data_IF_000521962462
#
_entry.id   IF_000521962462
#
_cell.length_a   1.000
_cell.length_b   1.000
_cell.length_c   1.000
_cell.angle_alpha   90.00
_cell.angle_beta   90.00
_cell.angle_gamma   90.00
#
_symmetry.space_group_name_H-M   'P 1'
#
loop_
_entity.id
_entity.type
_entity.pdbx_description
1 polymer ?
#
# COMPACT_ATOMS: atom_id res chain seq x y z
N UNK A 1 13.71 -1.36 27.55
CA UNK A 1 13.91 0.05 26.83
C UNK A 1 14.19 -1.00 25.38
N UNK A 2 13.81 -0.46 24.11
CA UNK A 2 14.22 -0.81 22.92
C UNK A 2 15.37 -0.56 22.60
N UNK A 3 16.09 -1.53 21.99
CA UNK A 3 17.87 -0.83 21.78
C UNK A 3 18.35 -0.47 20.38
N UNK A 4 16.96 -0.28 19.54
CA UNK A 4 16.87 -0.04 18.06
C UNK A 4 16.08 2.10 18.03
N UNK A 5 16.90 2.82 17.62
CA UNK A 5 16.87 4.35 17.19
C UNK A 5 15.45 4.50 16.97
N UNK A 6 14.57 3.52 15.64
CA UNK A 6 13.44 3.56 15.14
C UNK A 6 12.87 2.85 14.71
N UNK A 7 11.41 2.87 14.23
CA UNK A 7 10.74 1.77 14.15
C UNK A 7 10.21 1.84 12.33
N UNK A 8 10.10 1.28 11.82
CA UNK A 8 9.74 0.96 10.58
C UNK A 8 8.65 -0.09 10.21
N UNK A 9 7.63 0.27 9.41
CA UNK A 9 6.26 -0.50 9.38
C UNK A 9 6.33 -0.81 7.97
N UNK A 10 5.78 -1.99 8.07
CA UNK A 10 5.84 -2.66 6.75
C UNK A 10 4.53 -3.30 6.76
N UNK A 11 3.31 -2.98 6.23
CA UNK A 11 1.96 -3.55 5.59
C UNK A 11 2.22 -4.56 5.09
N UNK A 12 1.64 -5.38 4.87
CA UNK A 12 1.61 -6.76 4.04
C UNK A 12 2.64 -7.68 3.71
N UNK A 13 4.12 -7.47 4.69
CA UNK A 13 4.78 -8.13 4.59
C UNK A 13 5.63 -8.74 4.54
N UNK A 14 4.41 -10.07 4.71
CA UNK A 14 4.71 -11.45 4.57
C UNK A 14 4.81 -12.61 3.59
N UNK A 15 4.34 -11.74 2.69
CA UNK A 15 4.57 -12.41 1.38
C UNK A 15 5.14 -11.63 0.24
N UNK A 16 5.69 -11.96 -0.75
CA UNK A 16 5.32 -11.25 -2.01
C UNK A 16 6.61 -10.42 -2.35
N UNK A 17 6.37 -8.53 -3.10
CA UNK A 17 6.68 -7.74 -2.72
C UNK A 17 7.02 -7.16 -1.51
N UNK A 18 6.27 -6.88 -0.61
CA UNK A 18 6.19 -7.12 0.80
C UNK A 18 7.12 -7.48 1.56
N UNK A 19 6.94 -8.23 1.56
CA UNK A 19 8.29 -9.62 2.13
C UNK A 19 9.67 -9.04 1.37
N UNK A 20 9.96 -9.09 0.23
CA UNK A 20 11.07 -8.45 -0.11
C UNK A 20 11.57 -7.21 -0.21
N UNK A 21 10.71 -6.18 0.31
CA UNK A 21 10.70 -4.77 0.56
C UNK A 21 11.50 -5.02 2.32
N UNK A 22 10.49 -5.69 2.84
CA UNK A 22 10.83 -5.89 4.89
C UNK A 22 12.33 -6.82 4.64
N UNK A 23 13.16 -7.27 3.89
CA UNK A 23 14.04 -8.26 3.65
C UNK A 23 15.26 -6.95 3.52
N UNK A 24 14.99 -6.04 2.98
CA UNK A 24 15.68 -5.17 1.82
C UNK A 24 15.54 -3.96 2.77
N UNK A 25 14.89 -3.09 3.54
CA UNK A 25 14.78 -2.78 4.69
C UNK A 25 15.97 -3.25 5.97
N UNK A 26 15.04 -4.24 6.07
CA UNK A 26 16.07 -4.91 7.45
C UNK A 26 17.88 -5.04 7.44
N UNK A 27 17.69 -5.73 6.16
CA UNK A 27 18.99 -5.46 5.64
C UNK A 27 19.96 -4.20 5.76
N UNK A 28 19.12 -3.18 5.60
CA UNK A 28 19.94 -1.69 5.39
C UNK A 28 20.13 -1.11 6.52
N UNK A 29 18.73 -1.36 7.43
CA UNK A 29 18.41 -0.55 8.79
C UNK A 29 18.88 -1.28 10.04
N UNK A 30 19.70 -2.26 10.05
CA UNK A 30 19.79 -3.18 11.23
C UNK A 30 19.75 -2.32 12.83
N UNK A 31 19.71 -0.86 12.84
CA UNK A 31 19.56 -0.45 13.92
C UNK A 31 18.26 0.13 14.09
N UNK A 32 17.28 -0.32 13.33
CA UNK A 32 15.68 0.29 13.50
C UNK A 32 14.71 -1.05 14.17
N UNK A 33 13.81 -1.06 14.55
CA UNK A 33 13.14 -2.16 14.26
C UNK A 33 12.23 -2.11 13.30
N UNK A 34 11.67 -3.29 12.73
CA UNK A 34 10.95 -3.86 11.63
C UNK A 34 9.82 -4.44 11.92
N UNK A 35 8.43 -3.81 11.71
CA UNK A 35 7.44 -4.30 11.84
C UNK A 35 6.30 -4.68 11.07
N UNK A 36 6.39 -6.17 10.38
CA UNK A 36 5.45 -6.39 9.43
C UNK A 36 4.40 -6.73 10.18
N UNK A 37 3.11 -6.35 9.50
CA UNK A 37 1.85 -6.56 9.55
C UNK A 37 0.95 -6.65 8.46
N UNK A 38 0.37 -7.44 9.08
CA UNK A 38 -0.52 -8.42 7.88
C UNK A 38 -1.39 -8.98 9.02
N UNK A 39 -2.67 -9.77 8.54
CA UNK A 39 -3.69 -10.53 9.04
C UNK A 39 -3.11 -11.59 9.49
N UNK A 40 -2.39 -12.18 9.00
CA UNK A 40 -1.75 -13.94 9.63
C UNK A 40 -0.17 -13.80 8.42
N UNK A 41 0.50 -14.33 9.27
CA UNK A 41 2.01 -14.94 8.82
C UNK A 41 2.30 -16.29 9.38
N UNK A 42 2.02 -17.24 7.98
CA UNK A 42 1.51 -18.47 8.23
C UNK A 42 3.14 -19.25 7.63
N UNK A 43 3.84 -18.39 7.39
CA UNK A 43 5.18 -18.85 6.64
C UNK A 43 6.58 -18.66 7.79
N UNK A 44 6.09 -17.80 9.09
CA UNK A 44 6.80 -16.94 9.48
C UNK A 44 8.14 -15.64 8.90
N UNK A 45 7.33 -15.26 8.19
CA UNK A 45 7.83 -14.10 7.58
C UNK A 45 9.08 -13.56 8.19
N UNK A 46 8.77 -13.15 9.99
CA UNK A 46 10.06 -12.04 10.35
C UNK A 46 10.75 -13.09 10.84
N UNK A 47 10.90 -14.47 11.27
CA UNK A 47 11.84 -15.09 11.72
C UNK A 47 12.61 -15.58 10.35
N UNK A 48 11.85 -16.21 9.17
CA UNK A 48 12.58 -16.37 8.13
C UNK A 48 13.44 -15.38 7.29
N UNK A 49 13.70 -13.90 8.14
CA UNK A 49 14.53 -12.66 7.32
C UNK A 49 15.33 -12.32 8.44
N UNK A 50 14.92 -13.05 9.86
CA UNK A 50 16.02 -12.31 11.03
C UNK A 50 16.96 -13.61 10.48
N UNK A 51 16.30 -14.69 10.68
CA UNK A 51 17.15 -15.84 9.90
C UNK A 51 18.39 -15.84 8.85
N UNK A 52 17.84 -15.13 7.56
CA UNK A 52 18.62 -14.98 6.64
C UNK A 52 19.69 -13.71 6.75
N UNK A 53 19.33 -13.05 7.57
CA UNK A 53 20.41 -11.69 7.64
C UNK A 53 21.10 -12.21 9.02
N UNK A 54 20.98 -13.19 9.60
CA UNK A 54 21.63 -13.22 11.16
C UNK A 54 20.94 -12.10 12.12
N UNK A 55 20.33 -11.64 12.09
CA UNK A 55 19.55 -10.23 12.74
C UNK A 55 18.52 -10.87 14.05
N UNK A 56 17.68 -10.13 14.31
CA UNK A 56 16.45 -10.46 15.81
C UNK A 56 15.92 -8.43 15.42
N UNK A 57 15.74 -7.94 14.12
CA UNK A 57 15.11 -6.45 14.11
C UNK A 57 13.66 -6.51 13.31
N UNK A 58 13.44 -8.04 13.22
CA UNK A 58 11.94 -7.79 12.27
C UNK A 58 11.18 -8.87 13.71
N UNK A 59 10.09 -7.96 13.23
CA UNK A 59 9.26 -8.56 14.58
C UNK A 59 7.69 -8.58 13.50
N UNK A 60 6.87 -9.75 13.78
CA UNK A 60 5.15 -9.60 13.51
C UNK A 60 4.53 -9.00 14.18
N UNK A 61 3.61 -7.82 13.52
CA UNK A 61 2.13 -8.34 14.53
C UNK A 61 1.03 -7.92 13.88
N UNK A 62 0.42 -8.78 14.16
CA UNK A 62 -1.15 -9.10 13.46
C UNK A 62 -2.10 -7.63 13.11
N UNK A 63 -2.51 -7.53 11.88
CA UNK A 63 -4.04 -6.70 12.35
C UNK A 63 -4.68 -6.61 10.75
N UNK A 64 -5.89 -6.19 10.66
CA UNK A 64 -7.17 -6.68 9.76
C UNK A 64 -7.06 -5.28 9.55
N UNK A 65 -6.75 -4.85 8.24
CA UNK A 65 -7.25 -3.51 7.32
C UNK A 65 -8.54 -3.39 7.47
N UNK A 66 -8.93 -4.31 7.32
CA UNK A 66 -10.86 -4.45 6.52
C UNK A 66 -11.71 -4.17 8.19
N UNK A 67 -11.27 -3.71 9.71
CA UNK A 67 -11.62 -3.62 10.30
C UNK A 67 -10.82 -2.19 11.21
N UNK A 68 -11.74 -1.40 11.54
CA UNK A 68 -11.62 0.00 12.09
C UNK A 68 -10.56 -0.28 13.33
N UNK A 69 -11.42 -0.79 13.90
CA UNK A 69 -11.35 -1.09 15.42
C UNK A 69 -10.19 -2.00 15.76
N UNK A 70 -10.12 -3.04 14.38
CA UNK A 70 -8.44 -3.98 14.14
C UNK A 70 -7.09 -3.00 14.37
N UNK A 71 -7.38 -2.03 13.30
CA UNK A 71 -6.16 -1.07 13.04
C UNK A 71 -6.22 0.01 14.43
N UNK A 72 -6.84 0.60 15.12
CA UNK A 72 -7.05 1.46 16.60
C UNK A 72 -6.23 0.46 17.50
N UNK A 73 -6.54 -0.99 17.36
CA UNK A 73 -6.14 -1.80 18.81
C UNK A 73 -4.71 -2.09 18.20
N UNK A 74 -4.25 -2.11 16.76
CA UNK A 74 -2.95 -2.14 16.20
C UNK A 74 -1.88 -0.78 16.69
N UNK A 75 -2.60 -0.50 16.57
CA UNK A 75 -2.08 1.58 16.39
C UNK A 75 -1.47 1.29 17.70
N UNK A 76 -2.56 1.47 18.87
CA UNK A 76 -2.09 1.36 20.49
C UNK A 76 -1.36 0.03 21.23
N UNK A 77 -1.03 -0.47 19.97
CA UNK A 77 -0.18 -1.78 21.10
C UNK A 77 1.15 -1.76 20.12
N UNK A 78 1.39 -1.06 19.28
CA UNK A 78 2.65 -0.70 18.05
C UNK A 78 3.32 0.07 18.68
N UNK A 79 2.74 1.45 19.07
CA UNK A 79 3.78 2.33 20.02
C UNK A 79 3.57 2.13 21.56
N UNK A 80 2.68 1.48 22.06
CA UNK A 80 3.05 0.56 23.41
C UNK A 80 4.24 -0.18 23.43
N UNK A 81 4.70 -1.16 22.49
CA UNK A 81 5.45 -2.04 22.06
C UNK A 81 6.97 -1.42 21.49
N UNK A 82 6.73 -0.51 21.03
CA UNK A 82 7.77 0.33 20.47
C UNK A 82 7.61 1.59 19.90
N UNK A 83 8.42 2.11 21.24
CA UNK A 83 7.64 3.85 21.57
C UNK A 83 8.56 4.65 20.54
N UNK A 84 9.65 3.75 19.96
CA UNK A 84 10.57 4.53 19.39
C UNK A 84 10.21 5.27 18.08
N UNK A 85 10.75 6.31 17.71
CA UNK A 85 10.05 7.07 16.12
C UNK A 85 9.62 6.37 15.44
N UNK A 86 8.63 7.01 14.21
CA UNK A 86 8.36 6.11 13.46
C UNK A 86 8.81 6.77 12.03
N UNK A 87 10.08 6.18 11.68
CA UNK A 87 10.74 6.85 10.21
C UNK A 87 10.86 6.45 8.88
N UNK A 88 9.59 4.99 8.75
CA UNK A 88 9.14 5.21 7.66
C UNK A 88 7.87 4.32 7.96
N UNK A 89 6.86 4.78 6.98
CA UNK A 89 5.65 4.04 6.87
C UNK A 89 5.40 3.36 5.09
N UNK A 90 5.36 2.23 5.61
CA UNK A 90 5.31 1.37 4.25
C UNK A 90 3.61 0.65 4.20
N UNK A 91 2.91 1.63 3.43
CA UNK A 91 1.77 1.10 3.40
C UNK A 91 1.32 0.12 2.22
N UNK A 92 1.90 -0.71 2.09
CA UNK A 92 2.01 -2.09 0.83
C UNK A 92 0.69 -2.96 0.77
N UNK A 93 0.30 -3.15 2.17
CA UNK A 93 -0.95 -4.61 1.88
C UNK A 93 -1.90 -3.38 0.84
N UNK A 94 -2.45 -5.09 0.60
CA UNK A 94 -3.82 -4.53 -1.07
C UNK A 94 -4.10 -6.33 -1.26
N UNK A 95 -5.68 -6.03 -1.59
CA UNK A 95 -6.24 -7.24 -2.15
C UNK A 95 -7.05 -6.71 -3.24
N UNK A 96 -7.54 -7.77 -4.27
CA UNK A 96 -8.27 -7.80 -5.24
C UNK A 96 -9.01 -8.89 -5.20
N UNK A 97 -10.42 -8.62 -5.03
CA UNK A 97 -11.50 -9.66 -5.13
C UNK A 97 -11.94 -9.88 -6.76
N UNK A 98 -12.08 -11.53 -6.71
CA UNK A 98 -12.39 -11.47 -8.03
C UNK A 98 -13.83 -11.25 -8.64
N UNK A 99 -14.93 -10.92 -8.04
CA UNK A 99 -15.95 -10.70 -8.10
C UNK A 99 -16.97 -10.62 -6.85
N UNK A 100 -18.18 -9.91 -7.22
CA UNK A 100 -19.02 -9.47 -6.56
C UNK A 100 -18.68 -8.23 -5.41
N UNK A 101 -20.01 -7.48 -5.00
CA UNK A 101 -19.71 -6.19 -4.34
C UNK A 101 -19.70 -7.47 -2.61
N UNK A 102 -18.42 -6.99 -1.90
CA UNK A 102 -18.03 -7.51 -0.52
C UNK A 102 -17.67 -6.37 0.19
N UNK A 103 -18.62 -6.21 1.52
CA UNK A 103 -18.58 -5.17 2.25
C UNK A 103 -17.66 -5.81 3.27
N UNK A 104 -16.81 -4.77 4.37
CA UNK A 104 -15.99 -5.44 5.29
C UNK A 104 -17.03 -5.16 6.82
N UNK A 105 -16.51 -5.37 7.75
CA UNK A 105 -17.31 -5.56 9.04
C UNK A 105 -17.64 -3.87 9.00
N UNK A 106 -17.31 -2.61 8.60
CA UNK A 106 -17.19 -1.64 8.93
C UNK A 106 -18.20 -0.45 7.82
N UNK A 107 -18.80 -1.89 6.88
CA UNK A 107 -20.01 -1.62 5.80
C UNK A 107 -19.32 -0.88 4.44
N UNK A 108 -17.90 -0.97 4.07
CA UNK A 108 -17.36 -0.37 2.82
C UNK A 108 -16.90 -1.72 2.20
N UNK A 109 -17.08 -1.70 0.74
CA UNK A 109 -16.41 -2.37 -0.26
C UNK A 109 -15.10 -2.99 0.30
N UNK A 110 -15.12 -4.16 0.26
CA UNK A 110 -13.76 -4.98 1.02
C UNK A 110 -11.67 -4.23 0.50
N UNK A 111 -12.42 -4.15 -1.17
CA UNK A 111 -11.15 -3.79 -1.58
C UNK A 111 -10.91 -2.17 -1.16
N UNK A 112 -11.37 -1.52 -1.46
CA UNK A 112 -11.27 -0.27 -0.92
C UNK A 112 -11.15 0.18 0.65
N UNK A 113 -11.80 -0.81 1.53
CA UNK A 113 -11.74 -0.55 2.52
C UNK A 113 -10.17 -1.03 3.75
N UNK A 114 -9.67 -2.21 2.20
CA UNK A 114 -8.33 -3.03 2.83
C UNK A 114 -7.35 -2.36 2.10
N UNK A 115 -7.18 -1.45 0.78
CA UNK A 115 -6.18 -0.66 0.00
C UNK A 115 -6.12 0.67 0.29
N UNK A 116 -7.25 1.10 0.88
CA UNK A 116 -7.10 2.55 1.05
C UNK A 116 -7.98 2.95 2.38
N UNK A 117 -9.00 2.79 3.27
CA UNK A 117 -9.55 3.23 3.92
C UNK A 117 -8.51 2.38 5.46
N UNK A 118 -8.22 1.59 5.68
CA UNK A 118 -7.67 1.49 6.67
C UNK A 118 -6.10 1.63 6.45
N UNK A 119 -5.63 1.91 5.80
CA UNK A 119 -4.37 2.27 5.59
C UNK A 119 -4.27 3.89 5.72
N UNK A 120 -5.36 4.33 5.67
CA UNK A 120 -5.38 6.08 5.88
C UNK A 120 -5.67 6.36 7.43
N UNK A 121 -6.66 5.24 8.48
CA UNK A 121 -6.90 5.03 9.18
C UNK A 121 -5.00 4.74 9.96
N UNK A 122 -4.62 3.99 9.52
CA UNK A 122 -3.21 3.39 9.96
C UNK A 122 -2.20 4.78 9.99
N UNK A 123 -1.96 5.62 8.83
CA UNK A 123 -1.70 6.69 9.00
C UNK A 123 -2.12 7.85 9.91
N UNK A 124 -2.98 8.31 10.38
CA UNK A 124 -3.73 9.07 10.90
C UNK A 124 -3.63 8.44 12.39
N UNK A 125 -3.51 7.45 12.88
CA UNK A 125 -3.20 7.16 14.12
C UNK A 125 -1.92 6.86 14.12
N UNK A 126 -1.06 6.39 13.19
CA UNK A 126 0.41 6.89 13.63
C UNK A 126 0.99 8.15 13.13
N UNK A 127 0.67 9.28 12.81
CA UNK A 127 0.98 10.37 12.41
C UNK A 127 1.97 11.34 13.92
N UNK A 128 0.97 10.96 14.59
CA UNK A 128 1.66 11.46 15.92
C UNK A 128 3.39 11.15 16.90
N UNK A 129 3.45 10.06 16.07
CA UNK A 129 4.62 9.04 16.37
C UNK A 129 5.82 8.84 15.38
N UNK A 130 5.37 9.84 14.51
CA UNK A 130 6.51 9.75 13.22
C UNK A 130 7.43 11.03 13.40
N UNK A 131 8.86 10.36 13.24
CA UNK A 131 9.78 10.96 13.20
C UNK A 131 9.87 11.95 12.12
N UNK A 132 10.72 13.63 12.95
CA UNK A 132 10.57 14.55 11.96
C UNK A 132 10.66 14.59 10.66
N UNK A 133 11.54 13.34 10.50
CA UNK A 133 11.59 13.31 8.49
C UNK A 133 11.26 11.98 8.21
N UNK A 134 9.83 11.68 9.30
CA UNK A 134 9.40 10.27 8.41
C UNK A 134 9.12 10.26 7.08
N UNK A 135 9.10 8.72 6.82
CA UNK A 135 8.57 8.31 4.83
C UNK A 135 7.46 7.71 4.90
N UNK A 136 6.49 8.14 4.00
CA UNK A 136 5.19 7.27 3.40
C UNK A 136 5.01 7.10 2.34
N UNK A 137 5.09 5.40 2.22
CA UNK A 137 5.26 5.17 1.04
C UNK A 137 3.68 4.32 0.69
N UNK A 138 2.65 4.43 -0.21
CA UNK A 138 1.89 4.15 -0.40
C UNK A 138 1.56 3.37 -1.77
N UNK A 139 1.49 1.90 -1.68
CA UNK A 139 1.26 1.00 -2.72
C UNK A 139 0.85 1.59 -3.89
N UNK A 140 0.89 2.07 -4.75
CA UNK A 140 -0.66 2.35 -6.39
C UNK A 140 -0.29 1.38 -7.40
N UNK A 141 -0.60 1.39 -8.29
CA UNK A 141 -0.33 0.12 -9.37
C UNK A 141 -0.41 1.46 -10.47
N UNK A 142 0.28 0.57 -11.52
CA UNK A 142 0.21 0.90 -12.88
C UNK A 142 -1.30 0.87 -13.20
N UNK A 143 -2.37 0.02 -12.44
CA UNK A 143 -3.47 -0.08 -13.43
C UNK A 143 -4.86 1.32 -13.03
N UNK A 144 -3.79 1.90 -12.48
CA UNK A 144 -4.52 2.97 -11.92
C UNK A 144 -4.82 3.89 -13.43
N UNK A 145 -4.44 4.28 -14.35
CA UNK A 145 -4.30 4.93 -15.16
C UNK A 145 -5.02 4.62 -16.42
N UNK A 146 -5.60 5.13 -17.21
CA UNK A 146 -6.96 5.49 -17.91
C UNK A 146 -6.51 4.70 -18.89
N UNK A 147 -7.74 4.55 -19.96
CA UNK A 147 -7.89 3.44 -21.08
C UNK A 147 -6.74 3.81 -22.08
N UNK A 148 -6.35 4.91 -22.59
CA UNK A 148 -5.97 5.65 -23.41
C UNK A 148 -3.98 5.63 -23.08
N UNK A 149 -3.86 5.50 -21.60
CA UNK A 149 -2.61 5.55 -20.85
C UNK A 149 -2.41 4.10 -20.52
N UNK A 150 -3.19 3.29 -20.64
CA UNK A 150 -3.11 2.18 -19.69
C UNK A 150 -1.89 0.88 -20.37
N UNK A 151 -0.98 -0.05 -20.05
CA UNK A 151 0.10 -0.92 -20.97
C UNK A 151 -0.23 -2.18 -20.57
N UNK A 152 -1.66 -2.25 -20.19
CA UNK A 152 -2.22 -3.83 -19.42
C UNK A 152 -3.55 -4.27 -19.95
N UNK A 153 -4.10 -5.37 -20.13
CA UNK A 153 -5.58 -5.21 -20.58
C UNK A 153 -6.88 -5.10 -19.08
N UNK A 154 -6.27 -5.08 -18.07
CA UNK A 154 -6.66 -4.31 -16.70
C UNK A 154 -8.36 -3.24 -17.15
N UNK A 155 -9.45 -3.35 -16.86
CA UNK A 155 -10.15 -2.70 -17.20
C UNK A 155 -9.79 -1.07 -16.53
N UNK A 156 -10.12 0.04 -17.00
CA UNK A 156 -10.06 1.55 -16.41
C UNK A 156 -10.45 1.58 -15.52
N UNK A 157 -9.50 2.35 -14.46
CA UNK A 157 -10.38 3.40 -12.98
C UNK A 157 -10.97 4.55 -13.40
N UNK A 158 -11.68 4.36 -12.55
CA UNK A 158 -13.20 5.33 -13.24
C UNK A 158 -13.37 6.25 -11.65
N UNK A 159 -12.96 7.51 -11.48
CA UNK A 159 -12.87 8.00 -10.34
C UNK A 159 -14.28 8.57 -10.53
N UNK A 160 -15.70 8.21 -9.27
CA UNK A 160 -17.00 9.17 -9.47
C UNK A 160 -17.30 9.75 -7.93
N UNK A 161 -17.05 9.39 -7.22
CA UNK A 161 -17.02 9.70 -6.10
C UNK A 161 -16.47 8.88 -5.00
N UNK A 162 -15.97 9.13 -3.76
CA UNK A 162 -15.15 8.62 -2.66
C UNK A 162 -16.51 7.60 -1.80
N UNK A 163 -18.23 7.68 -2.05
CA UNK A 163 -19.10 7.43 -1.51
C UNK A 163 -19.68 6.56 -2.25
N UNK A 164 -19.00 6.26 -3.77
CA UNK A 164 -19.32 5.31 -4.51
C UNK A 164 -18.78 4.29 -4.38
N UNK A 165 -17.13 4.56 -4.29
CA UNK A 165 -16.13 3.65 -4.01
C UNK A 165 -16.49 2.79 -2.70
N UNK A 166 -16.78 3.22 -1.93
CA UNK A 166 -17.29 2.71 -0.67
C UNK A 166 -18.38 1.70 -0.09
N UNK A 167 -19.72 2.30 -1.18
CA UNK A 167 -20.87 1.67 -1.28
C UNK A 167 -21.62 1.85 -2.83
N UNK A 168 -20.49 0.94 -4.00
CA UNK A 168 -21.29 0.09 -4.58
C UNK A 168 -22.08 -0.33 -5.29
N UNK A 169 -22.66 -0.09 -6.24
CA UNK A 169 -24.17 -0.24 -6.60
C UNK A 169 -23.67 -1.80 -7.11
N UNK A 170 -24.37 -2.75 -6.96
CA UNK A 170 -24.28 -4.20 -7.39
C UNK A 170 -23.70 -4.22 -8.76
N UNK A 171 -22.70 -5.08 -9.22
CA UNK A 171 -22.65 -5.45 -10.49
C UNK A 171 -23.56 -5.47 -11.51
N UNK A 172 -24.06 -5.15 -12.07
CA UNK A 172 -24.38 -5.05 -13.51
C UNK A 172 -24.16 -6.64 -14.24
N UNK A 173 -25.21 -7.40 -14.61
CA UNK A 173 -25.16 -8.57 -15.19
C UNK A 173 -23.89 -8.81 -16.32
N UNK A 174 -23.78 -7.81 -17.12
CA UNK A 174 -23.26 -7.82 -18.22
C UNK A 174 -21.34 -6.84 -17.49
N UNK A 175 -21.34 -7.00 -16.69
CA UNK A 175 -20.36 -5.75 -16.41
C UNK A 175 -19.04 -7.07 -15.93
N UNK A 176 -18.02 -6.07 -17.65
CA UNK A 176 -16.76 -7.21 -17.40
C UNK A 176 -15.62 -6.87 -16.10
N UNK A 177 -15.29 -8.18 -15.76
CA UNK A 177 -14.35 -8.60 -14.63
C UNK A 177 -14.16 -6.92 -13.41
N UNK A 178 -15.69 -7.28 -12.33
CA UNK A 178 -16.02 -5.91 -12.08
C UNK A 178 -15.11 -5.34 -10.83
N UNK A 179 -14.52 -6.83 -10.10
CA UNK A 179 -13.75 -7.01 -9.41
C UNK A 179 -12.15 -6.17 -9.78
N UNK A 180 -11.32 -6.69 -10.41
CA UNK A 180 -10.48 -5.74 -11.27
C UNK A 180 -10.94 -4.48 -11.57
N UNK A 181 -12.09 -4.31 -12.14
CA UNK A 181 -12.35 -2.28 -11.46
C UNK A 181 -11.90 -1.82 -10.86
N UNK A 182 -12.81 -2.45 -9.39
CA UNK A 182 -12.67 -1.86 -7.85
C UNK A 182 -11.13 -1.32 -7.64
N UNK A 183 -10.42 -3.02 -7.82
CA UNK A 183 -9.35 -2.76 -7.55
C UNK A 183 -8.59 -1.66 -8.18
N UNK A 184 -8.37 -1.52 -9.29
CA UNK A 184 -8.03 -0.32 -10.66
C UNK A 184 -8.36 0.96 -9.58
N UNK A 185 -9.96 1.08 -9.01
CA UNK A 185 -10.04 2.05 -8.82
C UNK A 185 -9.62 2.39 -7.57
N UNK A 186 -9.37 1.71 -6.52
CA UNK A 186 -8.58 1.72 -5.15
C UNK A 186 -7.10 2.20 -5.27
N UNK A 187 -6.72 1.78 -6.72
CA UNK A 187 -4.99 2.33 -6.45
C UNK A 187 -5.16 3.73 -6.92
N UNK A 188 -6.31 3.99 -8.03
CA UNK A 188 -6.65 5.79 -8.31
C UNK A 188 -6.40 5.76 -7.03
N UNK A 189 -7.12 5.63 -6.21
CA UNK A 189 -7.65 6.20 -4.43
C UNK A 189 -6.12 6.80 -4.16
N UNK A 190 -5.32 5.73 -3.83
CA UNK A 190 -3.67 5.61 -3.34
C UNK A 190 -3.13 6.76 -3.68
N UNK A 191 -3.06 6.73 -5.39
CA UNK A 191 -2.38 7.82 -5.64
C UNK A 191 -3.31 9.47 -5.61
N UNK A 192 -4.48 9.32 -5.74
CA UNK A 192 -4.74 10.98 -5.08
C UNK A 192 -4.91 11.50 -3.75
N UNK A 193 -5.09 10.14 -2.89
CA UNK A 193 -4.97 10.46 -1.68
C UNK A 193 -3.33 10.95 -1.36
N UNK A 194 -2.23 10.31 -1.92
CA UNK A 194 -0.75 10.76 -2.10
C UNK A 194 -0.98 11.93 -2.16
N UNK A 195 -1.19 12.89 -2.92
CA UNK A 195 -1.14 14.09 -3.19
C UNK A 195 -1.95 14.95 -2.54
N UNK A 196 -2.95 14.23 -1.94
CA UNK A 196 -3.63 15.12 -0.88
C UNK A 196 -3.10 15.51 0.36
N UNK A 197 -2.58 14.43 0.69
CA UNK A 197 -1.63 14.35 2.29
C UNK A 197 -0.54 15.00 1.62
N UNK A 198 0.10 15.15 0.79
CA UNK A 198 1.37 15.72 0.67
C UNK A 198 1.24 17.01 0.19
N UNK A 199 0.13 17.94 -0.25
CA UNK A 199 -0.51 19.32 0.34
C UNK A 199 -0.48 19.64 1.36
N UNK A 200 -1.22 18.50 2.66
CA UNK A 200 -1.11 19.03 3.78
C UNK A 200 -0.32 18.87 4.47
N UNK A 201 0.77 17.52 4.27
CA UNK A 201 2.10 17.80 5.32
C UNK A 201 2.87 19.27 4.80
N UNK A 202 2.75 19.71 3.54
CA UNK A 202 3.51 20.98 3.15
C UNK A 202 3.03 21.95 3.71
N UNK A 203 1.81 22.33 3.54
CA UNK A 203 0.49 23.08 4.79
C UNK A 203 1.20 23.55 6.21
N UNK A 204 0.60 22.08 6.68
CA UNK A 204 1.32 22.04 7.82
C UNK A 204 2.96 22.15 8.48
N UNK A 205 3.81 22.42 7.52
CA UNK A 205 5.54 22.79 7.73
C UNK A 205 5.95 21.32 7.95
N UNK A 206 5.47 20.04 8.20
CA UNK A 206 6.04 19.13 8.14
C UNK A 206 7.16 18.84 7.25
N UNK A 207 8.50 18.09 8.02
CA UNK A 207 9.43 17.85 7.14
C UNK A 207 9.07 16.29 6.49
N UNK A 208 8.10 15.37 6.93
CA UNK A 208 7.62 13.93 6.19
C UNK A 208 7.56 14.33 4.96
N UNK A 209 8.05 13.23 4.27
CA UNK A 209 7.43 12.72 2.62
C UNK A 209 6.19 11.79 3.07
N UNK A 210 5.70 11.99 1.31
CA UNK A 210 4.64 10.55 1.09
C UNK A 210 4.76 10.88 -0.56
N UNK A 211 4.62 9.21 -0.92
CA UNK A 211 4.86 9.12 -2.35
C UNK A 211 4.65 8.13 -2.64
N UNK A 212 3.71 8.00 -3.45
CA UNK A 212 3.30 6.77 -4.26
C UNK A 212 3.78 6.12 -5.04
N UNK A 213 4.23 5.14 -4.66
CA UNK A 213 4.94 3.55 -5.53
C UNK A 213 4.23 2.42 -6.18
N UNK A 214 4.63 2.15 -7.31
CA UNK A 214 4.21 1.24 -8.35
C UNK A 214 5.25 0.31 -8.74
N UNK A 215 4.75 -1.28 -8.27
CA UNK A 215 5.88 -2.14 -8.51
C UNK A 215 6.06 -2.51 -9.43
N UNK A 216 5.35 -1.79 -10.96
CA UNK A 216 5.12 -2.23 -12.03
C UNK A 216 4.52 -3.42 -12.36
N UNK A 217 4.41 -4.33 -13.20
CA UNK A 217 3.83 -5.63 -13.62
C UNK A 217 4.92 -6.79 -13.21
N UNK A 218 4.49 -7.41 -12.11
CA UNK A 218 5.19 -8.10 -11.00
C UNK A 218 4.01 -9.43 -11.48
N UNK A 219 4.27 -10.45 -12.03
CA UNK A 219 3.38 -12.03 -12.10
C UNK A 219 3.91 -12.70 -11.29
N UNK A 220 3.07 -13.17 -10.52
CA UNK A 220 3.07 -14.58 -9.46
C UNK A 220 2.89 -13.65 -8.48
N UNK A 221 2.31 -12.39 -8.01
CA UNK A 221 2.20 -11.88 -6.49
C UNK A 221 0.90 -12.53 -5.85
N UNK A 222 0.34 -12.72 -4.44
CA UNK A 222 -0.36 -13.56 -4.18
C UNK A 222 -1.90 -12.86 -4.42
N UNK A 223 -2.07 -11.69 -5.43
CA UNK A 223 -2.78 -11.12 -5.49
C UNK A 223 -3.95 -11.83 -6.20
N UNK A 224 -3.79 -12.98 -7.12
CA UNK A 224 -4.29 -13.63 -8.03
C UNK A 224 -4.66 -14.97 -7.17
N UNK A 225 -5.08 -14.93 -5.16
CA UNK A 225 -5.51 -15.80 -4.83
C UNK A 225 -7.14 -16.32 -4.94
N UNK A 226 -7.72 -15.55 -5.41
CA UNK A 226 -9.41 -15.83 -5.41
C UNK A 226 -9.54 -16.64 -6.80
N UNK A 227 -8.59 -16.41 -7.58
CA UNK A 227 -8.91 -16.77 -9.42
C UNK A 227 -8.83 -18.46 -8.83
N UNK A 228 -9.14 -19.42 -10.21
CA UNK A 228 -9.68 -20.69 -10.35
C UNK A 228 -8.58 -21.60 -9.90
N UNK A 229 -8.76 -22.33 -9.10
CA UNK A 229 -7.79 -23.02 -8.41
C UNK A 229 -6.45 -23.92 -9.47
N UNK A 230 -6.84 -24.39 -11.00
CA UNK A 230 -6.44 -24.63 -12.15
C UNK A 230 -5.53 -23.45 -12.60
N UNK A 231 -6.11 -21.99 -12.61
CA UNK A 231 -5.52 -20.70 -13.07
C UNK A 231 -4.21 -20.41 -12.34
N UNK A 232 -4.27 -20.73 -10.69
CA UNK A 232 -3.26 -20.70 -9.89
C UNK A 232 -1.97 -21.57 -9.66
N UNK A 233 -2.62 -22.93 -10.34
CA UNK A 233 -1.54 -24.12 -10.50
C UNK A 233 -0.66 -23.72 -11.91
N UNK A 234 -1.48 -23.80 -12.64
CA UNK A 234 -0.57 -23.27 -13.84
C UNK A 234 0.11 -21.94 -13.90
N UNK A 235 -0.33 -20.95 -13.06
CA UNK A 235 0.49 -19.70 -12.88
C UNK A 235 1.81 -20.04 -11.95
N UNK A 236 1.28 -20.97 -11.01
CA UNK A 236 2.48 -21.25 -9.98
C UNK A 236 4.10 -22.28 -10.59
N UNK A 237 3.02 -23.18 -11.41
CA UNK A 237 4.44 -23.64 -12.25
C UNK A 237 4.61 -23.91 -13.72
N UNK A 238 4.12 -23.16 -14.32
CA UNK A 238 4.32 -22.97 -15.65
C UNK A 238 5.07 -21.67 -16.02
N UNK A 239 4.62 -20.22 -15.42
CA UNK A 239 4.83 -19.35 -15.55
C UNK A 239 6.33 -18.66 -15.12
N UNK A 240 6.45 -19.16 -13.91
CA UNK A 240 8.48 -19.00 -14.14
C UNK A 240 9.42 -19.75 -15.15
N UNK A 241 8.88 -20.50 -16.04
CA UNK A 241 9.83 -20.83 -17.03
C UNK A 241 9.05 -19.83 -18.84
N UNK A 242 8.04 -19.31 -18.42
CA UNK A 242 7.81 -18.59 -19.31
C UNK A 242 8.07 -17.00 -19.93
N UNK A 243 8.31 -17.10 -18.55
CA UNK A 243 8.52 -15.49 -18.27
C UNK A 243 9.84 -14.90 -18.62
N UNK A 244 11.31 -15.70 -18.76
CA UNK A 244 12.07 -15.36 -19.86
C UNK A 244 11.93 -15.17 -20.65
N UNK A 245 11.09 -16.07 -21.76
CA UNK A 245 10.66 -15.99 -22.72
C UNK A 245 9.72 -14.84 -23.39
N UNK A 246 8.63 -14.51 -22.85
CA UNK A 246 8.04 -13.37 -22.53
C UNK A 246 8.68 -12.03 -22.55
N UNK A 247 9.60 -11.87 -21.74
CA UNK A 247 10.72 -11.02 -21.77
C UNK A 247 11.31 -10.54 -22.81
N UNK A 248 11.62 -11.63 -23.53
CA UNK A 248 12.68 -11.60 -24.32
C UNK A 248 11.50 -11.36 -25.90
N UNK A 249 10.01 -11.82 -25.80
CA UNK A 249 9.42 -11.72 -26.96
C UNK A 249 8.27 -10.41 -26.58
N UNK A 250 7.95 -10.17 -25.76
CA UNK A 250 7.04 -8.84 -25.51
C UNK A 250 7.88 -7.24 -25.78
N UNK A 251 9.03 -7.16 -25.74
CA UNK A 251 10.10 -6.27 -25.70
C UNK A 251 9.83 -5.06 -24.51
N UNK A 252 8.95 -5.99 -23.30
CA UNK A 252 8.61 -5.00 -21.97
C UNK A 252 9.45 -4.97 -20.85
N UNK A 253 9.99 -3.55 -20.86
CA UNK A 253 10.80 -3.01 -20.09
C UNK A 253 10.06 -2.99 -18.46
N UNK A 254 9.12 -3.13 -18.30
CA UNK A 254 8.15 -2.96 -17.03
C UNK A 254 7.27 -4.64 -16.63
N UNK A 255 8.15 -5.21 -16.37
CA UNK A 255 8.37 -6.68 -15.76
C UNK A 255 9.15 -7.09 -14.67
N UNK A 256 8.96 -6.50 -13.46
CA UNK A 256 9.79 -7.02 -12.73
C UNK A 256 9.44 -8.48 -11.90
N UNK A 257 10.43 -8.88 -10.99
CA UNK A 257 10.58 -9.92 -9.71
C UNK A 257 10.17 -8.98 -8.50
N UNK A 258 9.10 -10.14 -7.54
CA UNK A 258 9.43 -9.53 -6.19
C UNK A 258 10.33 -8.68 -5.43
N UNK A 259 11.26 -9.67 -5.80
CA UNK A 259 12.58 -8.80 -5.70
C UNK A 259 13.30 -7.78 -5.56
N UNK A 260 12.89 -7.12 -7.27
CA UNK A 260 13.61 -6.24 -7.57
C UNK A 260 12.19 -5.06 -7.54
N UNK A 261 11.15 -5.68 -7.56
CA UNK A 261 10.01 -4.50 -7.14
C UNK A 261 9.86 -4.03 -5.40
N UNK A 262 10.47 -5.08 -4.69
CA UNK A 262 10.84 -5.27 -3.12
C UNK A 262 12.20 -3.73 -2.98
N UNK A 263 13.29 -4.17 -3.20
CA UNK A 263 14.29 -3.43 -3.21
C UNK A 263 13.97 -2.14 -3.64
N UNK A 264 13.28 -1.57 -4.85
CA UNK A 264 13.01 -0.64 -5.26
C UNK A 264 12.31 0.20 -4.28
N UNK A 265 11.16 -0.23 -3.81
CA UNK A 265 10.24 0.25 -2.58
C UNK A 265 11.36 0.37 -1.59
N UNK A 266 12.15 -0.68 -1.03
CA UNK A 266 13.06 0.09 0.25
C UNK A 266 13.86 1.45 -0.22
N UNK A 267 14.72 1.37 -1.50
CA UNK A 267 15.09 2.48 -2.18
C UNK A 267 14.29 3.70 -1.71
N UNK A 268 13.28 4.07 -2.14
CA UNK A 268 11.56 5.33 -2.13
C UNK A 268 11.65 5.12 -0.53
N UNK A 269 11.77 4.18 0.48
CA UNK A 269 11.79 4.43 1.48
C UNK A 269 12.78 4.86 2.47
N UNK A 270 14.15 4.37 1.90
CA UNK A 270 14.83 4.62 2.79
C UNK A 270 16.24 5.55 2.12
N UNK A 271 16.17 5.43 0.73
CA UNK A 271 17.64 6.45 -0.18
C UNK A 271 17.45 8.34 0.71
N UNK A 272 18.66 8.57 1.19
CA UNK A 272 19.05 9.71 0.49
C UNK A 272 18.68 10.85 -0.07
N UNK A 273 18.28 10.20 -1.68
CA UNK A 273 17.89 10.54 -2.77
C UNK A 273 16.57 11.26 -2.71
N UNK A 274 15.53 10.24 -2.13
CA UNK A 274 14.23 10.69 -1.96
C UNK A 274 13.66 11.45 -0.61
N UNK A 275 14.85 11.93 0.17
CA UNK A 275 14.53 13.15 1.14
C UNK A 275 14.35 13.88 0.45
N UNK A 276 12.72 14.97 1.48
CA UNK A 276 12.56 16.14 0.91
C UNK A 276 11.28 15.51 -0.14
N UNK A 277 11.35 14.79 -0.88
CA UNK A 277 10.94 14.42 -2.24
C UNK A 277 9.46 14.20 -1.82
N UNK A 278 8.46 14.74 -2.31
CA UNK A 278 7.17 14.74 -1.43
C UNK A 278 6.36 14.92 -2.44
N UNK A 279 4.58 13.90 -2.24
CA UNK A 279 4.01 14.04 -3.67
C UNK A 279 4.22 13.93 -4.74
N UNK A 280 4.71 12.49 -5.08
CA UNK A 280 5.45 11.91 -6.60
C UNK A 280 4.60 10.42 -6.48
N UNK A 281 5.43 10.06 -7.75
CA UNK A 281 4.68 8.87 -8.10
C UNK A 281 5.81 8.51 -8.71
N UNK A 282 6.53 6.77 -7.88
CA UNK A 282 7.79 6.14 -8.73
C UNK A 282 7.25 5.00 -9.04
N UNK A 283 7.95 4.57 -10.37
CA UNK A 283 7.64 3.07 -11.12
C UNK A 283 8.90 2.52 -10.48
N UNK A 284 8.95 1.67 -9.79
CA UNK A 284 10.29 0.99 -9.35
C UNK A 284 10.98 2.05 -8.47
N UNK A 285 12.65 2.40 -8.83
CA UNK A 285 13.12 3.49 -8.18
C UNK A 285 12.98 4.67 -9.22
N UNK A 286 12.58 4.58 -9.91
CA UNK A 286 12.52 5.97 -10.88
C UNK A 286 10.88 7.11 -10.47
N UNK A 287 11.20 8.04 -10.62
CA UNK A 287 10.26 9.39 -10.32
C UNK A 287 9.83 9.47 -11.90
N UNK A 288 8.67 9.52 -11.87
CA UNK A 288 7.50 9.27 -13.43
C UNK A 288 6.35 10.37 -12.96
N UNK A 289 5.47 10.66 -13.95
CA UNK A 289 4.05 10.82 -13.82
C UNK A 289 3.28 9.79 -13.73
N UNK A 290 2.38 10.12 -12.68
CA UNK A 290 1.12 9.38 -12.70
C UNK A 290 -0.41 9.37 -13.61
N UNK A 291 -0.88 8.66 -13.86
CA UNK A 291 -2.18 8.67 -14.88
C UNK A 291 -2.69 10.15 -14.51
N UNK A 292 -3.22 10.91 -15.75
CA UNK A 292 -4.43 12.12 -15.77
C UNK A 292 -5.45 12.74 -14.94
N UNK A 293 -5.94 11.33 -14.50
CA UNK A 293 -7.14 11.50 -13.31
C UNK A 293 -6.58 11.87 -12.24
N UNK A 294 -5.09 11.41 -11.82
CA UNK A 294 -4.72 11.37 -10.42
C UNK A 294 -4.35 12.85 -9.89
N UNK A 295 -4.54 13.64 -11.10
CA UNK A 295 -3.92 15.11 -10.95
C UNK A 295 -5.53 15.93 -10.43
N UNK A 296 -6.75 15.54 -10.78
CA UNK A 296 -8.00 16.05 -10.29
C UNK A 296 -7.86 16.65 -8.91
N UNK A 297 -7.92 17.83 -8.75
CA UNK A 297 -7.63 17.97 -7.13
C UNK A 297 -8.79 18.03 -6.38
N UNK A 298 -9.97 18.29 -6.98
CA UNK A 298 -11.61 17.89 -6.40
C UNK A 298 -12.13 16.35 -5.74
N UNK A 299 -11.63 15.57 -6.81
CA UNK A 299 -11.27 13.97 -6.10
C UNK A 299 -10.73 14.00 -5.70
N UNK A 300 -9.40 14.68 -5.76
CA UNK A 300 -8.63 14.58 -4.05
C UNK A 300 -9.20 14.64 -2.80
N UNK A 301 -9.76 15.59 -2.58
CA UNK A 301 -10.37 16.43 -1.82
C UNK A 301 -11.65 15.93 -1.21
N UNK A 302 -12.57 15.50 -2.37
CA UNK A 302 -13.67 14.19 -2.34
C UNK A 302 -13.23 12.96 -1.32
N UNK A 303 -12.25 12.20 -1.99
CA UNK A 303 -11.97 11.47 -1.35
C UNK A 303 -10.93 11.33 -0.08
N UNK A 304 -10.09 12.56 -0.18
CA UNK A 304 -9.29 13.03 1.27
C UNK A 304 -11.10 13.54 2.75
N UNK A 305 -11.65 14.22 2.02
CA UNK A 305 -12.87 14.45 3.11
C UNK A 305 -13.88 13.27 3.71
N UNK A 306 -14.11 12.70 2.41
CA UNK A 306 -14.96 11.31 3.07
C UNK A 306 -14.09 9.98 3.93
N UNK A 307 -12.54 9.93 3.35
CA UNK A 307 -12.08 9.12 4.34
C UNK A 307 -12.18 9.85 5.74
N UNK A 308 -11.84 11.09 5.99
CA UNK A 308 -11.47 11.48 7.53
C UNK A 308 -12.74 11.07 7.68
N UNK A 309 -13.91 11.81 7.03
CA UNK A 309 -14.96 11.80 7.96
C UNK A 309 -15.30 10.25 8.32
N UNK A 310 -15.54 9.38 7.34
CA UNK A 310 -15.68 7.80 8.10
C UNK A 310 -15.18 6.75 9.13
N UNK A 311 -13.60 7.45 8.86
CA UNK A 311 -12.75 7.14 9.91
C UNK A 311 -12.69 7.90 11.40
N UNK A 312 -13.01 9.22 11.41
CA UNK A 312 -13.33 10.21 12.51
C UNK A 312 -14.63 8.92 13.46
N UNK A 313 -14.11 8.99 14.46
CA UNK A 313 -15.39 8.33 15.61
C UNK A 313 -15.93 10.13 16.25
N UNK A 314 -15.53 11.01 16.40
CA UNK A 314 -16.21 12.45 16.72
C UNK A 314 -15.58 13.48 16.01
N UNK A 315 -15.68 14.49 16.25
CA UNK A 315 -15.33 16.04 15.72
C UNK A 315 -14.10 16.16 16.22
N UNK A 316 -13.68 16.05 17.15
CA UNK A 316 -12.37 15.81 18.11
C UNK A 316 -11.28 15.23 17.03
N UNK A 317 -11.44 13.85 17.13
CA UNK A 317 -10.83 12.82 16.24
C UNK A 317 -10.78 13.14 14.99
N UNK A 318 -11.70 14.02 14.19
CA UNK A 318 -11.49 14.24 12.79
C UNK A 318 -10.87 15.50 12.41
N UNK A 319 -10.45 16.32 13.23
CA UNK A 319 -9.94 18.14 13.32
C UNK A 319 -8.38 17.79 14.22
N UNK A 320 -8.28 16.22 14.48
CA UNK A 320 -6.82 15.54 14.62
C UNK A 320 -6.52 15.41 13.22
N UNK A 321 -7.00 14.52 13.08
CA UNK A 321 -6.76 14.14 11.74
C UNK A 321 -6.81 15.00 10.62
N UNK A 322 -7.49 16.21 10.70
CA UNK A 322 -6.85 17.15 9.59
C UNK A 322 -6.01 18.12 9.81
N UNK A 323 -5.51 17.71 10.99
CA UNK A 323 -3.55 18.54 11.58
C UNK A 323 -2.62 17.53 11.79
N UNK A 324 -2.63 16.11 11.64
CA UNK A 324 -2.33 14.60 11.65
C UNK A 324 -1.39 15.12 13.25
N UNK A 325 -2.04 14.93 14.57
CA UNK A 325 -1.67 15.44 15.47
C UNK A 325 -2.30 14.27 16.63
#
# INVERSE_FOLDING_TARGET
MSDYKSTILVTGGTIGIGYEATLAIAAERPDSRIVICSRTDPDSAAVSINNRLRQSNVVFMPVDLSSMDSVRAFSKSLVKAYPAPISALVLNAGIQLASGVKHSVDGVESTFAVNHVGQALLLFLLAPHLAADARVIVVASGVHFQPDEMRTGMPAAKYTSAEVFAHPQPDAKNAERPGARRYCESKLANVLWTYAVARRFGELGRGWTINAYDPGLVPGTGLARDYPAFLQLAWKYLMPYLLPLLRILAGNKHINTAPVAGKAMAHVALSKEVRGVTGKYFEGAKECKSGRASYNVEHQEDLWRWTVDFVARDANEKATFERFQ
#
